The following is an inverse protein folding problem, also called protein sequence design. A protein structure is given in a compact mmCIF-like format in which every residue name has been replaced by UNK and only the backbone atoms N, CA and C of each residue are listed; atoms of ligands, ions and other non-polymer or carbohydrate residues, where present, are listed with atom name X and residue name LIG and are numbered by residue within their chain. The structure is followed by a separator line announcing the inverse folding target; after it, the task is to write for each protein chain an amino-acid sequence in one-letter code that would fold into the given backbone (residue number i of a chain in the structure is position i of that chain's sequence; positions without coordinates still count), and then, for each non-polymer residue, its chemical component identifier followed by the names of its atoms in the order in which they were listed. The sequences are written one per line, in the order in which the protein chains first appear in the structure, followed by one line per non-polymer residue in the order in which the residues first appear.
data_IF_880367772566
#
_entry.id   IF_880367772566
#
_cell.length_a   1.000
_cell.length_b   1.000
_cell.length_c   1.000
_cell.angle_alpha   90.00
_cell.angle_beta   90.00
_cell.angle_gamma   90.00
#
_symmetry.space_group_name_H-M   'P 1'
#
loop_
_entity.id
_entity.type
_entity.pdbx_description
1 polymer ?
#
# COMPACT_ATOMS: atom_id res chain seq x y z
N UNK A 1 9.02 58.52 -23.17
CA UNK A 1 9.83 57.90 -22.57
C UNK A 1 9.68 56.87 -21.12
N UNK A 2 8.60 56.81 -20.72
CA UNK A 2 7.76 56.63 -19.11
C UNK A 2 7.91 55.06 -19.68
N UNK A 3 7.44 55.11 -20.86
CA UNK A 3 6.82 52.96 -21.14
C UNK A 3 8.12 52.29 -21.11
N UNK A 4 8.85 52.46 -21.91
CA UNK A 4 10.34 52.05 -22.15
C UNK A 4 10.80 51.83 -20.84
N UNK A 5 11.09 52.67 -19.82
CA UNK A 5 11.76 52.38 -17.93
C UNK A 5 10.52 51.65 -17.20
N UNK A 6 9.54 51.91 -17.89
CA UNK A 6 8.15 50.89 -17.08
C UNK A 6 8.58 49.27 -17.27
N UNK A 7 8.71 48.87 -18.95
CA UNK A 7 9.10 47.84 -19.21
C UNK A 7 9.95 47.20 -18.66
N UNK A 8 11.84 47.82 -18.50
CA UNK A 8 13.09 47.47 -18.12
C UNK A 8 12.82 47.12 -17.12
N UNK A 9 11.99 47.94 -15.80
CA UNK A 9 11.92 47.66 -14.67
C UNK A 9 10.90 46.36 -14.23
N UNK A 10 9.85 46.30 -15.40
CA UNK A 10 9.33 45.20 -14.69
C UNK A 10 10.12 43.75 -14.91
N UNK A 11 11.23 43.91 -16.48
CA UNK A 11 11.37 42.43 -16.23
C UNK A 11 12.49 42.65 -15.59
N UNK A 12 13.02 43.49 -15.16
CA UNK A 12 14.81 43.32 -13.90
C UNK A 12 13.45 43.18 -12.69
N UNK A 13 12.90 43.35 -12.18
CA UNK A 13 12.04 42.65 -11.32
C UNK A 13 11.69 40.85 -11.56
N UNK A 14 11.03 40.98 -13.01
CA UNK A 14 10.69 39.22 -13.17
C UNK A 14 11.74 38.48 -13.01
N UNK A 15 12.35 38.87 -13.70
CA UNK A 15 13.54 38.32 -13.23
C UNK A 15 15.13 37.93 -12.22
N UNK A 16 14.78 39.00 -11.74
CA UNK A 16 15.21 38.56 -10.44
C UNK A 16 14.25 38.12 -9.13
N UNK A 17 13.25 37.95 -9.59
CA UNK A 17 12.13 36.85 -8.91
C UNK A 17 11.80 35.58 -9.88
N UNK A 18 12.70 35.44 -10.62
CA UNK A 18 12.24 34.39 -11.25
C UNK A 18 13.73 33.61 -10.89
N UNK A 19 14.95 34.30 -11.04
CA UNK A 19 15.94 33.93 -10.30
C UNK A 19 15.79 32.95 -8.81
N UNK A 20 15.43 33.90 -7.95
CA UNK A 20 15.26 34.32 -6.58
C UNK A 20 14.64 32.74 -6.37
N UNK A 21 13.34 32.26 -6.95
CA UNK A 21 12.11 31.24 -7.19
C UNK A 21 13.23 29.56 -7.43
N UNK A 22 14.08 30.04 -8.41
CA UNK A 22 14.93 28.60 -8.78
C UNK A 22 15.47 28.40 -7.82
N UNK A 23 16.57 29.61 -7.45
CA UNK A 23 17.52 28.90 -6.16
C UNK A 23 16.71 28.58 -4.41
N UNK A 24 15.61 29.09 -4.54
CA UNK A 24 14.56 28.50 -3.49
C UNK A 24 14.29 27.43 -3.14
N UNK A 25 14.01 26.91 -4.85
CA UNK A 25 13.79 25.25 -5.21
C UNK A 25 14.85 24.49 -4.96
N UNK A 26 15.86 25.07 -5.86
CA UNK A 26 16.91 23.86 -5.64
C UNK A 26 17.64 24.04 -4.45
N UNK A 27 17.50 24.52 -3.26
CA UNK A 27 17.92 24.71 -1.67
C UNK A 27 16.53 24.03 -1.23
N UNK A 28 15.34 23.82 -1.26
CA UNK A 28 14.36 22.88 -0.61
C UNK A 28 14.89 21.06 -0.95
N UNK A 29 14.96 21.10 -2.33
CA UNK A 29 15.82 19.65 -3.25
C UNK A 29 16.70 19.09 -2.48
N UNK A 30 17.60 20.27 -2.03
CA UNK A 30 18.77 19.68 -1.74
C UNK A 30 18.68 19.36 0.28
N UNK A 31 17.20 20.01 0.75
CA UNK A 31 17.06 19.96 2.14
C UNK A 31 16.16 18.26 2.07
N UNK A 32 15.63 18.55 1.19
CA UNK A 32 14.08 17.24 1.49
C UNK A 32 14.60 15.78 1.03
N UNK A 33 15.52 16.01 -0.10
CA UNK A 33 15.78 14.76 -1.03
C UNK A 33 17.55 14.26 -0.39
N UNK A 34 17.40 13.08 0.25
CA UNK A 34 18.57 12.20 0.67
C UNK A 34 19.22 11.42 -0.22
N UNK A 35 18.26 11.14 -1.28
CA UNK A 35 19.39 10.43 -2.63
C UNK A 35 20.17 11.39 -3.40
N UNK A 36 21.38 11.54 -3.15
CA UNK A 36 22.53 12.36 -3.79
C UNK A 36 21.69 12.57 -5.30
N UNK A 37 22.00 11.34 -6.15
CA UNK A 37 21.59 10.73 -7.62
C UNK A 37 20.28 11.57 -7.61
N UNK A 38 19.12 11.44 -6.97
CA UNK A 38 17.97 12.28 -7.47
C UNK A 38 17.99 13.25 -7.00
N UNK A 39 18.65 13.86 -5.98
CA UNK A 39 18.88 15.18 -5.80
C UNK A 39 19.53 15.79 -7.15
N UNK A 40 20.92 15.53 -7.36
CA UNK A 40 21.68 16.24 -8.32
C UNK A 40 20.67 15.91 -10.03
N UNK A 41 20.06 14.96 -10.31
CA UNK A 41 18.98 14.85 -11.39
C UNK A 41 17.87 16.15 -10.94
N UNK A 42 17.50 16.35 -10.21
CA UNK A 42 16.29 17.44 -10.04
C UNK A 42 17.31 18.82 -10.17
N UNK A 43 18.05 18.99 -9.47
CA UNK A 43 18.79 20.03 -9.80
C UNK A 43 19.13 20.62 -11.17
N UNK A 44 19.80 19.35 -12.29
CA UNK A 44 19.64 19.59 -13.41
C UNK A 44 18.43 19.85 -13.98
N UNK A 45 17.28 18.99 -13.60
CA UNK A 45 15.94 19.66 -14.45
C UNK A 45 15.60 21.34 -14.43
N UNK A 46 15.76 21.62 -13.10
CA UNK A 46 15.76 22.78 -12.82
C UNK A 46 16.41 23.93 -13.02
N UNK A 47 17.38 23.69 -13.21
CA UNK A 47 18.93 24.34 -14.06
C UNK A 47 18.62 24.83 -15.51
N UNK A 48 17.88 23.51 -16.43
CA UNK A 48 17.63 23.65 -17.44
C UNK A 48 16.84 23.95 -18.33
N UNK A 49 15.30 23.47 -17.49
CA UNK A 49 13.95 23.83 -17.60
C UNK A 49 13.35 24.19 -16.65
N UNK A 50 13.81 25.54 -16.03
CA UNK A 50 13.20 25.97 -14.51
C UNK A 50 11.92 25.79 -14.77
N UNK A 51 10.86 26.20 -15.22
CA UNK A 51 9.24 26.49 -15.13
C UNK A 51 8.75 25.22 -15.22
N UNK A 52 9.51 24.11 -16.13
CA UNK A 52 8.98 23.00 -16.17
C UNK A 52 9.56 21.87 -15.38
N UNK A 53 10.68 22.29 -14.42
CA UNK A 53 11.07 21.41 -13.86
C UNK A 53 10.51 21.67 -12.41
N UNK A 54 10.04 22.79 -12.04
CA UNK A 54 9.67 23.24 -10.84
C UNK A 54 8.10 22.54 -11.02
N UNK A 55 7.22 22.67 -12.17
CA UNK A 55 5.74 21.80 -12.00
C UNK A 55 5.98 20.80 -12.05
N UNK A 56 7.34 19.92 -12.67
CA UNK A 56 7.58 18.43 -12.47
C UNK A 56 7.75 18.17 -11.09
N UNK A 57 9.04 18.82 -10.20
CA UNK A 57 9.47 19.09 -9.13
C UNK A 57 8.43 18.96 -8.14
N UNK A 58 7.17 19.60 -8.04
CA UNK A 58 5.91 19.33 -7.43
C UNK A 58 5.17 18.47 -7.24
N UNK A 59 5.07 17.15 -8.86
CA UNK A 59 4.56 16.30 -8.82
C UNK A 59 5.15 15.60 -8.37
N UNK A 60 6.14 15.34 -9.06
CA UNK A 60 6.57 13.71 -8.28
C UNK A 60 8.53 13.97 -7.65
N UNK A 61 9.16 15.04 -7.32
CA UNK A 61 9.82 14.97 -6.51
C UNK A 61 10.02 15.21 -5.21
N UNK A 62 8.75 15.78 -4.69
CA UNK A 62 8.49 15.92 -3.40
C UNK A 62 8.91 14.43 -2.74
N UNK A 63 9.58 14.68 -1.15
CA UNK A 63 9.63 13.62 -0.71
C UNK A 63 8.33 13.01 0.34
N UNK A 64 7.55 12.93 0.04
CA UNK A 64 6.09 12.79 0.90
C UNK A 64 5.97 11.85 1.68
N UNK A 65 7.30 11.19 2.21
CA UNK A 65 7.74 10.53 3.43
C UNK A 65 7.26 10.87 4.36
N UNK A 66 7.86 12.16 4.50
CA UNK A 66 7.12 12.95 5.90
C UNK A 66 5.81 13.80 6.19
N UNK A 67 4.83 13.46 5.05
CA UNK A 67 3.15 13.26 5.69
C UNK A 67 3.13 11.92 5.77
N UNK A 68 2.85 12.41 7.16
CA UNK A 68 2.26 10.80 7.88
C UNK A 68 0.76 10.14 7.64
N UNK A 69 1.11 9.62 6.72
CA UNK A 69 0.06 8.79 5.93
C UNK A 69 -1.36 8.42 7.19
N UNK A 70 -1.14 7.90 8.56
CA UNK A 70 -1.87 7.68 9.98
C UNK A 70 -2.05 8.52 10.69
N UNK A 71 -3.28 8.78 11.04
CA UNK A 71 -2.66 10.33 12.06
C UNK A 71 -2.51 9.59 13.49
N UNK A 72 -1.92 10.23 14.24
CA UNK A 72 -1.30 10.32 15.62
C UNK A 72 -2.64 9.27 16.91
N UNK A 73 -3.75 9.64 16.15
CA UNK A 73 -5.15 9.67 17.47
C UNK A 73 -5.35 7.79 16.48
N UNK A 74 -4.96 7.27 15.42
CA UNK A 74 -5.28 5.94 14.63
C UNK A 74 -4.02 5.05 15.25
N UNK A 75 -2.97 5.96 14.77
CA UNK A 75 -1.35 4.99 15.27
C UNK A 75 -1.90 4.87 16.74
N UNK A 76 -2.33 5.58 17.92
CA UNK A 76 -2.51 5.17 19.37
C UNK A 76 -3.44 4.47 19.44
N UNK A 77 -4.36 3.98 18.88
CA UNK A 77 -5.38 3.30 19.04
C UNK A 77 -4.81 1.70 18.30
N UNK A 78 -4.20 1.39 17.41
CA UNK A 78 -3.51 0.25 17.00
C UNK A 78 -2.91 0.12 18.08
N UNK A 79 -1.40 1.14 18.48
CA UNK A 79 -0.33 0.29 19.37
C UNK A 79 -0.92 -0.07 20.76
N UNK A 80 -2.40 -0.01 21.23
CA UNK A 80 -2.55 -0.29 22.57
C UNK A 80 -3.48 -1.54 23.08
N UNK A 81 -3.59 -2.16 22.58
CA UNK A 81 -4.49 -3.51 23.36
C UNK A 81 -3.86 -4.94 22.95
N UNK A 82 -3.74 -5.38 21.87
CA UNK A 82 -3.45 -6.95 21.86
C UNK A 82 -1.63 -7.63 21.44
N UNK A 83 -1.11 -6.58 20.90
CA UNK A 83 0.12 -7.06 20.87
C UNK A 83 1.00 -6.89 21.92
N UNK A 84 0.53 -6.29 23.02
CA UNK A 84 1.67 -5.71 24.44
C UNK A 84 1.28 -7.33 25.48
N UNK A 85 -0.06 -7.10 25.36
CA UNK A 85 -0.56 -8.76 26.50
C UNK A 85 0.60 -9.86 25.72
N UNK A 86 0.33 -10.41 24.47
CA UNK A 86 1.28 -11.06 24.01
C UNK A 86 2.53 -11.24 24.02
N UNK A 87 3.07 -10.26 23.60
CA UNK A 87 4.44 -9.70 24.16
C UNK A 87 4.69 -9.92 25.20
N UNK A 88 4.27 -9.92 26.19
CA UNK A 88 4.47 -10.48 27.60
C UNK A 88 4.23 -11.56 27.93
N UNK A 89 3.45 -12.65 27.04
CA UNK A 89 3.53 -13.61 27.53
C UNK A 89 4.47 -14.71 26.79
N UNK A 90 5.00 -14.17 25.95
CA UNK A 90 5.66 -15.27 24.86
C UNK A 90 7.65 -14.58 24.52
N UNK A 91 7.46 -13.20 25.05
CA UNK A 91 9.03 -12.84 25.36
C UNK A 91 9.61 -13.46 26.59
N UNK A 92 9.41 -14.34 27.15
CA UNK A 92 9.61 -15.56 28.39
C UNK A 92 9.94 -16.60 28.02
N UNK A 93 9.45 -17.30 26.70
CA UNK A 93 9.43 -18.35 26.36
C UNK A 93 10.42 -18.97 25.35
N UNK A 94 11.09 -18.45 24.63
CA UNK A 94 12.01 -19.17 23.69
C UNK A 94 13.10 -18.03 23.39
N UNK A 95 14.29 -18.17 24.33
CA UNK A 95 15.38 -17.43 24.36
C UNK A 95 16.14 -18.61 23.89
N UNK A 96 16.52 -19.19 22.89
CA UNK A 96 17.05 -20.26 22.24
C UNK A 96 18.14 -19.46 20.77
N UNK A 97 19.51 -19.46 21.04
CA UNK A 97 20.24 -19.22 19.67
C UNK A 97 19.48 -18.03 18.59
N UNK A 98 18.75 -17.95 18.14
CA UNK A 98 18.78 -16.73 17.17
C UNK A 98 18.05 -15.54 17.79
N UNK A 99 18.75 -14.93 18.91
CA UNK A 99 18.01 -13.86 19.51
C UNK A 99 18.38 -12.45 19.06
N UNK A 100 20.07 -12.15 18.44
CA UNK A 100 20.16 -11.22 18.24
C UNK A 100 19.66 -10.63 16.68
N UNK A 101 19.37 -11.80 15.65
CA UNK A 101 18.48 -11.48 14.53
C UNK A 101 17.08 -11.01 15.07
N UNK A 102 16.46 -11.66 15.77
CA UNK A 102 14.98 -11.32 16.45
C UNK A 102 15.26 -10.06 17.33
N UNK A 103 15.74 -9.69 17.78
CA UNK A 103 15.91 -8.70 18.88
C UNK A 103 16.60 -7.59 17.22
N UNK A 104 17.69 -7.61 16.48
CA UNK A 104 17.52 -6.67 15.73
C UNK A 104 15.79 -6.55 14.69
N UNK A 105 15.58 -7.50 14.55
CA UNK A 105 14.10 -7.03 13.40
C UNK A 105 13.27 -6.27 14.32
N UNK A 106 13.09 -6.78 16.00
CA UNK A 106 12.05 -5.99 16.66
C UNK A 106 12.28 -4.51 16.91
N UNK A 107 13.86 -4.42 17.11
CA UNK A 107 14.00 -3.09 17.35
C UNK A 107 13.83 -1.91 16.26
N UNK A 108 14.02 -2.51 14.94
CA UNK A 108 14.24 -1.57 13.79
C UNK A 108 12.70 -1.42 13.36
N UNK A 109 12.14 -2.62 12.96
CA UNK A 109 10.93 -2.73 12.76
C UNK A 109 9.65 -2.82 13.24
N UNK A 110 9.51 -3.42 14.53
CA UNK A 110 8.53 -4.30 15.61
C UNK A 110 8.10 -5.13 14.88
N UNK A 111 9.12 -6.16 14.62
CA UNK A 111 8.71 -7.19 14.14
C UNK A 111 8.64 -8.37 15.25
N UNK A 112 8.21 -8.99 15.28
CA UNK A 112 8.06 -10.11 16.12
C UNK A 112 8.01 -11.20 15.91
N UNK A 113 8.85 -12.02 16.51
CA UNK A 113 8.74 -13.42 16.31
C UNK A 113 7.45 -14.17 16.47
N UNK A 114 7.09 -15.14 15.99
CA UNK A 114 5.79 -15.84 16.07
C UNK A 114 6.06 -17.36 15.84
N UNK A 115 6.15 -18.33 17.11
CA UNK A 115 6.46 -19.83 16.96
C UNK A 115 5.04 -20.56 16.85
N UNK A 116 5.62 -21.67 16.33
CA UNK A 116 4.09 -22.44 15.83
C UNK A 116 3.06 -22.15 14.88
N UNK A 117 3.47 -22.03 13.74
CA UNK A 117 3.47 -21.72 12.53
C UNK A 117 3.46 -22.97 11.83
N UNK A 118 2.52 -23.49 10.92
CA UNK A 118 2.53 -24.05 9.85
C UNK A 118 2.38 -23.41 8.46
N UNK A 119 3.32 -23.64 7.23
CA UNK A 119 3.33 -22.88 6.25
C UNK A 119 3.55 -23.19 5.05
N UNK A 120 2.72 -23.06 3.86
CA UNK A 120 2.65 -23.79 2.79
C UNK A 120 3.03 -22.59 1.81
N UNK A 121 3.73 -22.94 0.68
CA UNK A 121 4.08 -22.40 0.01
C UNK A 121 3.49 -22.43 -1.77
N UNK A 122 3.23 -21.69 -2.30
CA UNK A 122 2.45 -21.83 -3.67
C UNK A 122 3.15 -20.86 -4.85
N UNK A 123 3.44 -21.77 -5.73
CA UNK A 123 4.52 -20.63 -7.12
C UNK A 123 3.37 -20.86 -8.35
N UNK A 124 2.43 -20.97 -7.77
CA UNK A 124 1.65 -20.57 -9.09
C UNK A 124 0.16 -19.77 -8.79
N UNK A 125 -0.90 -19.43 -9.88
CA UNK A 125 -1.52 -18.86 -8.98
C UNK A 125 -3.20 -19.72 -8.93
N UNK A 126 -3.20 -20.60 -9.79
CA UNK A 126 -4.41 -22.03 -9.99
C UNK A 126 -3.94 -22.51 -8.39
N UNK A 127 -3.11 -22.80 -7.91
CA UNK A 127 -3.22 -24.08 -6.03
C UNK A 127 -3.29 -22.65 -5.31
N UNK A 128 -2.75 -21.12 -5.42
CA UNK A 128 -3.00 -20.59 -4.70
C UNK A 128 -4.52 -19.91 -4.44
N UNK A 129 -5.31 -19.51 -4.82
CA UNK A 129 -6.15 -18.93 -5.52
C UNK A 129 -7.52 -20.07 -5.47
N UNK A 130 -7.29 -21.36 -5.70
CA UNK A 130 -8.04 -22.54 -5.06
C UNK A 130 -7.79 -22.29 -3.77
N UNK A 131 -6.86 -22.52 -2.93
CA UNK A 131 -6.03 -22.50 -1.45
C UNK A 131 -7.04 -21.07 -0.41
N UNK A 132 -7.09 -20.25 -1.02
CA UNK A 132 -7.49 -18.88 -0.24
C UNK A 132 -9.11 -19.42 -0.94
N UNK A 133 -9.93 -19.50 -2.02
CA UNK A 133 -11.33 -19.68 -1.78
C UNK A 133 -11.71 -20.98 -1.00
N UNK A 134 -10.82 -22.16 -1.27
CA UNK A 134 -11.19 -23.12 -0.45
C UNK A 134 -11.52 -22.61 1.32
N UNK A 135 -10.08 -22.22 1.82
CA UNK A 135 -10.00 -21.12 3.30
C UNK A 135 -11.68 -19.85 3.71
N UNK A 136 -11.64 -19.29 2.63
CA UNK A 136 -12.38 -18.34 2.70
C UNK A 136 -14.00 -18.89 2.90
N UNK A 137 -14.37 -20.44 2.11
CA UNK A 137 -15.40 -20.73 2.16
C UNK A 137 -15.71 -21.45 3.38
N UNK A 138 -14.82 -21.67 4.73
CA UNK A 138 -14.78 -21.92 5.79
C UNK A 138 -15.07 -20.89 6.75
N UNK A 139 -14.78 -19.96 6.27
CA UNK A 139 -14.52 -18.68 7.31
C UNK A 139 -16.05 -18.41 8.23
N UNK A 140 -15.55 -18.15 9.46
CA UNK A 140 -16.65 -18.15 10.35
C UNK A 140 -17.22 -16.58 10.72
N UNK A 141 -16.07 -15.80 10.99
CA UNK A 141 -16.06 -14.42 11.80
C UNK A 141 -15.82 -13.35 10.64
N UNK A 142 -14.44 -13.59 9.70
CA UNK A 142 -14.24 -12.35 9.64
C UNK A 142 -13.22 -12.74 8.18
N UNK A 143 -13.23 -11.72 7.16
CA UNK A 143 -12.22 -11.53 6.27
C UNK A 143 -12.01 -10.55 6.12
N UNK A 144 -10.37 -10.37 5.99
CA UNK A 144 -9.79 -9.53 5.33
C UNK A 144 -8.99 -9.45 4.51
N UNK A 145 -9.17 -8.79 3.36
CA UNK A 145 -8.81 -9.02 1.69
C UNK A 145 -8.03 -7.54 1.83
N UNK A 146 -6.52 -7.13 1.17
CA UNK A 146 -5.74 -6.54 1.32
C UNK A 146 -4.78 -6.76 -0.84
N UNK A 147 -5.64 -5.91 -1.40
CA UNK A 147 -4.94 -6.55 -3.26
C UNK A 147 -4.79 -5.58 -3.52
N UNK A 148 -3.34 -5.05 -4.38
CA UNK A 148 -2.98 -4.13 -5.01
C UNK A 148 -4.09 -4.03 -6.42
N UNK A 149 -4.34 -5.60 -7.14
CA UNK A 149 -5.22 -5.30 -7.99
C UNK A 149 -6.36 -6.71 -7.54
N UNK A 150 -7.34 -6.08 -7.78
CA UNK A 150 -8.78 -7.02 -7.58
C UNK A 150 -9.76 -6.63 -8.70
N UNK A 151 -9.63 -7.69 -9.94
CA UNK A 151 -9.88 -7.08 -11.35
C UNK A 151 -11.17 -7.58 -11.69
N UNK A 152 -12.28 -6.99 -12.12
CA UNK A 152 -13.40 -7.72 -12.60
C UNK A 152 -13.24 -8.49 -13.75
N UNK A 153 -12.68 -9.65 -13.57
CA UNK A 153 -12.40 -10.91 -14.54
C UNK A 153 -13.24 -12.36 -14.15
N UNK A 154 -13.21 -13.11 -14.09
CA UNK A 154 -13.72 -14.47 -14.15
C UNK A 154 -13.24 -14.60 -13.20
N UNK A 155 -12.26 -14.52 -12.13
CA UNK A 155 -11.65 -15.15 -11.24
C UNK A 155 -12.23 -13.76 -10.00
N UNK A 156 -12.24 -12.64 -10.55
CA UNK A 156 -12.13 -11.69 -9.35
C UNK A 156 -13.91 -11.99 -8.92
N UNK A 157 -14.66 -12.00 -10.41
CA UNK A 157 -16.30 -12.41 -10.12
C UNK A 157 -16.37 -13.66 -9.37
N UNK A 158 -15.74 -14.55 -9.46
CA UNK A 158 -16.16 -15.89 -8.53
C UNK A 158 -15.76 -15.53 -6.98
N UNK A 159 -14.24 -14.96 -6.91
CA UNK A 159 -14.07 -14.77 -5.69
C UNK A 159 -15.15 -13.51 -4.93
N UNK A 160 -15.74 -12.48 -5.86
CA UNK A 160 -16.40 -11.41 -5.18
C UNK A 160 -17.73 -12.39 -5.04
N UNK A 161 -18.07 -12.96 -5.79
CA UNK A 161 -19.95 -13.51 -5.34
C UNK A 161 -19.64 -14.77 -4.22
N UNK A 162 -18.40 -15.29 -3.91
CA UNK A 162 -17.88 -16.42 -2.85
C UNK A 162 -17.63 -15.72 -1.43
N UNK A 163 -17.47 -14.27 -1.35
CA UNK A 163 -17.49 -12.83 -0.27
C UNK A 163 -18.07 -12.60 0.19
N UNK A 164 -19.67 -12.60 -1.32
CA UNK A 164 -20.83 -11.99 -1.08
C UNK A 164 -21.46 -13.19 -0.30
N UNK A 165 -21.18 -14.19 -0.51
CA UNK A 165 -22.21 -15.71 -0.26
C UNK A 165 -21.91 -15.43 1.37
N UNK A 166 -20.69 -15.59 1.76
CA UNK A 166 -20.44 -15.34 3.37
C UNK A 166 -20.58 -14.10 3.77
N UNK A 167 -20.71 -12.81 3.25
CA UNK A 167 -21.75 -11.92 3.99
C UNK A 167 -22.83 -11.98 4.46
N UNK A 168 -23.29 -12.66 3.69
CA UNK A 168 -25.29 -13.14 3.97
C UNK A 168 -25.09 -13.98 5.00
N UNK A 169 -24.06 -14.80 5.12
CA UNK A 169 -24.39 -16.05 6.16
C UNK A 169 -23.83 -15.01 7.46
N UNK A 170 -23.36 -13.46 7.74
CA UNK A 170 -23.36 -12.84 8.62
C UNK A 170 -21.97 -12.72 8.82
N UNK A 171 -20.47 -13.31 7.98
CA UNK A 171 -19.14 -13.02 7.92
C UNK A 171 -18.56 -11.94 8.15
N UNK A 172 -17.80 -11.35 8.79
CA UNK A 172 -17.66 -9.39 8.46
C UNK A 172 -16.51 -9.36 7.53
N UNK A 173 -16.58 -8.87 6.22
CA UNK A 173 -15.93 -8.75 5.53
C UNK A 173 -15.16 -7.18 5.24
N UNK A 174 -13.86 -7.08 4.98
CA UNK A 174 -13.22 -6.00 4.77
C UNK A 174 -12.77 -6.61 3.76
N UNK A 175 -12.51 -5.46 2.22
CA UNK A 175 -12.04 -5.37 1.00
C UNK A 175 -11.22 -3.71 0.97
N UNK A 176 -9.76 -4.03 0.89
CA UNK A 176 -9.26 -2.95 0.71
C UNK A 176 -8.16 -3.22 -0.69
N UNK A 177 -8.34 -2.43 -2.09
CA UNK A 177 -7.49 -2.41 -2.76
C UNK A 177 -7.01 -0.99 -3.27
N UNK A 178 -6.37 -1.23 -4.23
CA UNK A 178 -5.16 0.10 -4.63
C UNK A 178 -6.08 0.55 -5.71
N UNK A 179 -6.24 1.92 -5.62
CA UNK A 179 -7.26 2.70 -6.79
C UNK A 179 -6.54 2.77 -8.26
N UNK A 180 -5.33 3.02 -8.33
CA UNK A 180 -4.43 2.85 -9.37
C UNK A 180 -3.85 1.41 -10.28
N UNK A 181 -3.63 0.70 -9.11
CA UNK A 181 -4.05 -1.36 -9.37
C UNK A 181 -5.16 -1.61 -10.24
N UNK A 182 -7.03 -1.15 -9.33
CA UNK A 182 -8.05 -1.26 -10.22
C UNK A 182 -8.48 -0.26 -11.10
N UNK A 183 -8.05 0.58 -11.75
CA UNK A 183 -7.98 1.44 -12.34
C UNK A 183 -9.38 1.19 -13.25
N UNK A 184 -8.90 0.41 -14.06
CA UNK A 184 -9.53 -0.07 -15.17
C UNK A 184 -11.16 -1.15 -15.12
N UNK A 185 -11.09 -1.03 -13.64
CA UNK A 185 -12.47 -1.80 -12.57
C UNK A 185 -13.91 -0.80 -12.54
N UNK A 186 -14.54 -1.40 -12.78
CA UNK A 186 -15.91 -0.25 -13.08
C UNK A 186 -16.37 -0.54 -11.27
N UNK A 187 -16.86 0.93 -10.34
CA UNK A 187 -17.38 0.98 -10.01
C UNK A 187 -18.06 0.32 -9.26
N UNK A 188 -19.32 -0.14 -9.97
CA UNK A 188 -20.36 -1.17 -9.69
C UNK A 188 -20.09 -2.55 -9.76
N UNK A 189 -18.80 -2.55 -9.76
CA UNK A 189 -18.27 -4.34 -9.41
C UNK A 189 -17.92 -4.08 -7.84
N UNK A 190 -17.98 -3.10 -6.78
CA UNK A 190 -17.32 -3.01 -6.05
C UNK A 190 -18.67 -2.52 -5.06
N UNK A 191 -19.65 -1.71 -5.52
CA UNK A 191 -20.81 -1.42 -5.43
C UNK A 191 -22.06 -2.70 -4.81
N UNK A 192 -22.09 -3.68 -6.33
CA UNK A 192 -22.01 -4.73 -5.68
C UNK A 192 -21.97 -5.71 -3.97
N UNK A 193 -20.79 -5.37 -3.92
CA UNK A 193 -20.17 -6.21 -2.34
C UNK A 193 -20.50 -5.07 -1.25
N UNK A 194 -20.89 -3.85 -1.62
CA UNK A 194 -20.86 -2.48 -0.44
C UNK A 194 -22.28 -2.90 -0.72
N UNK A 195 -23.50 -3.32 -1.38
CA UNK A 195 -24.59 -3.35 -1.33
C UNK A 195 -25.05 -4.96 -0.20
N UNK A 196 -23.84 -5.39 -0.79
CA UNK A 196 -24.05 -6.49 0.97
C UNK A 196 -23.68 -6.63 1.80
N UNK A 197 -23.16 -5.15 2.04
CA UNK A 197 -22.41 -4.96 3.60
C UNK A 197 -20.81 -5.71 3.80
N UNK A 198 -20.58 -5.79 3.01
CA UNK A 198 -19.22 -5.56 2.89
C UNK A 198 -18.21 -4.00 2.65
N UNK A 199 -17.67 -4.09 3.99
CA UNK A 199 -16.94 -3.04 3.88
C UNK A 199 -15.67 -2.61 2.83
N UNK A 200 -16.32 -2.40 2.03
CA UNK A 200 -14.99 -1.77 0.51
C UNK A 200 -14.10 -0.89 0.26
N UNK A 201 -13.14 -0.16 0.52
CA UNK A 201 -12.22 0.73 0.10
C UNK A 201 -11.47 0.72 -0.66
N UNK A 202 -10.78 1.92 -1.26
CA UNK A 202 -10.24 2.27 -2.31
C UNK A 202 -8.77 2.67 -1.08
N UNK A 203 -7.94 2.15 -1.91
CA UNK A 203 -6.60 2.79 -1.06
C UNK A 203 -5.84 4.13 -2.04
N UNK A 204 -6.17 5.70 -1.05
CA UNK A 204 -5.50 6.79 -1.86
C UNK A 204 -6.08 6.61 -3.02
N UNK A 205 -7.10 6.95 -3.12
CA UNK A 205 -7.93 7.42 -4.17
C UNK A 205 -7.28 8.64 -5.03
N UNK A 206 -7.45 8.60 -6.31
CA UNK A 206 -6.86 9.60 -7.16
C UNK A 206 -8.03 10.32 -7.96
N UNK A 207 -8.33 11.30 -7.43
CA UNK A 207 -9.46 12.04 -8.45
C UNK A 207 -8.85 13.64 -9.51
N UNK A 208 -8.81 13.19 -10.51
CA UNK A 208 -8.42 14.18 -11.47
C UNK A 208 -9.55 15.51 -11.20
N UNK A 209 -9.00 16.95 -11.21
CA UNK A 209 -8.06 16.96 -11.78
C UNK A 209 -6.93 17.51 -10.31
N UNK A 210 -6.89 17.09 -9.15
CA UNK A 210 -5.62 17.24 -8.34
C UNK A 210 -5.24 15.81 -8.51
N UNK A 211 -3.97 15.97 -8.96
CA UNK A 211 -2.77 14.85 -9.38
C UNK A 211 -2.05 15.62 -7.87
N UNK A 212 -2.25 15.09 -7.16
CA UNK A 212 -1.60 14.77 -5.36
C UNK A 212 -0.34 14.00 -5.94
N UNK A 213 0.95 14.55 -5.31
CA UNK A 213 2.23 13.97 -5.39
C UNK A 213 1.92 12.38 -5.01
N UNK A 214 1.16 12.07 -4.36
CA UNK A 214 0.40 10.48 -3.72
C UNK A 214 0.24 9.74 -5.02
N UNK A 215 0.50 10.13 -6.25
CA UNK A 215 0.59 8.73 -7.38
C UNK A 215 1.30 7.94 -7.05
N UNK A 216 2.27 8.11 -6.62
CA UNK A 216 3.59 7.19 -6.33
C UNK A 216 3.28 6.54 -5.05
N UNK A 217 2.82 6.54 -4.26
CA UNK A 217 2.82 6.05 -2.65
C UNK A 217 1.15 5.03 -3.09
N UNK A 218 1.97 3.51 -3.72
CA UNK A 218 0.70 2.79 -3.98
C UNK A 218 0.61 1.49 -2.64
N UNK A 219 -0.20 1.18 -2.73
CA UNK A 219 -0.29 -0.32 -1.60
C UNK A 219 -0.11 -1.09 -2.54
N UNK A 220 1.23 -2.18 -2.41
CA UNK A 220 1.08 -2.74 -3.25
C UNK A 220 1.64 -4.16 -2.74
N UNK A 221 1.07 -4.68 -1.43
CA UNK A 221 0.21 -5.71 -0.25
C UNK A 221 -0.47 -6.56 -1.21
N UNK A 222 -0.28 -7.82 -0.92
CA UNK A 222 -1.23 -9.02 -1.12
C UNK A 222 -1.16 -9.70 0.05
N UNK A 223 -2.82 -9.42 1.17
CA UNK A 223 -2.72 -9.84 2.21
C UNK A 223 -4.09 -10.34 2.19
N UNK A 224 -4.52 -11.97 2.55
CA UNK A 224 -5.30 -12.24 3.40
C UNK A 224 -5.47 -13.06 4.56
N UNK A 225 -6.75 -12.44 5.41
CA UNK A 225 -6.70 -12.83 6.65
C UNK A 225 -7.90 -13.58 6.37
N UNK A 226 -8.27 -15.07 7.28
CA UNK A 226 -9.66 -15.53 7.71
C UNK A 226 -9.34 -15.85 8.82
N UNK A 227 -10.42 -15.26 9.69
CA UNK A 227 -11.00 -15.74 11.22
C UNK A 227 -9.36 -15.36 12.26
N UNK A 228 -8.75 -14.55 11.98
CA UNK A 228 -7.39 -14.06 12.45
C UNK A 228 -6.26 -15.50 12.43
N UNK A 229 -6.72 -16.78 11.87
CA UNK A 229 -6.14 -17.73 12.31
C UNK A 229 -5.20 -18.20 11.09
N UNK A 230 -6.38 -17.68 9.61
CA UNK A 230 -5.37 -18.32 8.34
C UNK A 230 -4.81 -17.09 7.87
N UNK A 231 -3.74 -16.93 7.54
CA UNK A 231 -2.89 -15.77 6.73
C UNK A 231 -2.53 -16.18 5.41
N UNK A 232 -2.42 -15.69 4.27
CA UNK A 232 -2.01 -15.30 2.78
C UNK A 232 -1.55 -13.85 2.69
N UNK A 233 0.25 -13.94 2.31
CA UNK A 233 1.00 -13.24 1.91
C UNK A 233 1.88 -13.66 0.60
N UNK A 234 1.95 -12.82 -0.46
CA UNK A 234 2.91 -12.89 -1.27
C UNK A 234 2.85 -11.96 -2.56
N UNK A 235 3.00 -12.45 -4.07
CA UNK A 235 2.91 -11.52 -4.88
C UNK A 235 1.92 -11.95 -5.66
N UNK A 236 1.14 -12.51 -5.60
CA UNK A 236 0.02 -13.10 -6.94
C UNK A 236 -1.19 -11.88 -6.32
N UNK A 237 -2.25 -11.46 -7.60
CA UNK A 237 -3.18 -10.68 -7.22
C UNK A 237 -3.95 -11.19 -7.40
N UNK A 238 -5.35 -10.85 -7.37
CA UNK A 238 -6.48 -11.10 -7.76
C UNK A 238 -7.17 -10.92 -9.43
N UNK A 239 -6.73 -11.87 -10.18
CA UNK A 239 -6.69 -11.92 -11.63
C UNK A 239 -6.70 -13.12 -12.42
N UNK A 240 -7.02 -12.91 -13.53
CA UNK A 240 -7.59 -14.43 -14.43
C UNK A 240 -6.02 -14.57 -14.89
N UNK A 241 -5.31 -13.48 -15.16
CA UNK A 241 -3.46 -13.31 -15.57
C UNK A 241 -2.80 -13.88 -14.62
N UNK A 242 -3.28 -14.25 -13.53
CA UNK A 242 -2.23 -15.08 -12.81
C UNK A 242 -2.30 -16.56 -12.75
N UNK A 243 -3.18 -16.96 -13.26
CA UNK A 243 -3.85 -18.47 -13.70
C UNK A 243 -3.42 -18.73 -14.89
N UNK A 244 -3.75 -17.74 -15.80
CA UNK A 244 -3.44 -18.20 -17.46
C UNK A 244 -2.20 -17.47 -18.18
N UNK A 245 -1.54 -17.16 -17.41
CA UNK A 245 -0.71 -15.93 -17.80
C UNK A 245 -0.76 -15.27 -19.09
N UNK A 246 0.43 -15.09 -20.01
CA UNK A 246 0.46 -14.02 -21.15
C UNK A 246 -0.41 -14.30 -22.47
N UNK A 247 -0.05 -14.34 -23.30
CA UNK A 247 0.01 -14.77 -24.90
C UNK A 247 1.48 -14.74 -25.01
N UNK A 248 2.95 -14.44 -23.84
CA UNK A 248 3.92 -14.38 -24.14
C UNK A 248 4.30 -15.53 -23.00
N UNK A 249 3.73 -16.07 -22.33
CA UNK A 249 4.24 -16.49 -21.14
C UNK A 249 3.62 -16.83 -19.58
N UNK A 250 3.51 -18.29 -18.97
CA UNK A 250 2.84 -18.08 -17.78
C UNK A 250 3.25 -17.02 -16.97
N UNK A 251 2.69 -17.01 -15.88
CA UNK A 251 3.10 -15.90 -14.63
C UNK A 251 3.45 -16.81 -13.73
N UNK A 252 4.59 -16.60 -12.82
CA UNK A 252 5.20 -17.08 -12.16
C UNK A 252 5.33 -16.33 -10.57
N UNK A 253 5.10 -16.41 -9.30
CA UNK A 253 4.85 -15.34 -8.38
C UNK A 253 5.16 -16.42 -7.36
N UNK A 254 5.06 -16.47 -5.88
CA UNK A 254 5.25 -16.99 -5.29
C UNK A 254 4.10 -16.38 -4.10
N UNK A 255 3.40 -17.22 -3.45
CA UNK A 255 2.22 -16.70 -2.59
C UNK A 255 2.85 -17.95 -0.94
N UNK A 256 2.45 -17.10 0.24
CA UNK A 256 2.76 -18.41 1.02
C UNK A 256 1.21 -18.27 2.36
N UNK A 257 0.87 -19.49 2.17
CA UNK A 257 -0.18 -19.72 3.39
C UNK A 257 0.19 -19.87 4.65
N UNK A 258 -0.27 -19.16 6.01
CA UNK A 258 0.37 -19.46 7.32
C UNK A 258 -0.95 -19.82 8.37
N UNK A 259 -0.31 -20.65 8.65
CA UNK A 259 -1.97 -20.83 10.06
C UNK A 259 -1.16 -20.95 11.13
N UNK A 260 -1.28 -20.03 12.24
CA UNK A 260 -1.23 -20.28 13.94
C UNK A 260 -0.97 -18.28 13.85
N UNK A 261 -0.25 -18.59 15.04
CA UNK A 261 0.20 -16.92 15.66
C UNK A 261 0.52 -15.86 14.67
N UNK A 262 1.61 -16.39 13.98
CA UNK A 262 1.93 -15.16 12.99
C UNK A 262 1.18 -14.55 11.81
N UNK A 263 -0.26 -14.96 12.14
CA UNK A 263 -1.05 -14.33 11.65
C UNK A 263 -1.86 -13.25 11.84
N UNK A 264 -1.35 -12.55 13.04
CA UNK A 264 -1.48 -11.17 13.71
C UNK A 264 -0.54 -9.82 13.10
N UNK A 265 0.49 -10.58 12.81
CA UNK A 265 1.83 -9.79 12.22
C UNK A 265 0.73 -9.31 11.10
N UNK A 266 0.06 -10.41 9.77
CA UNK A 266 -0.73 -9.71 8.88
C UNK A 266 -2.12 -8.99 9.41
N UNK A 267 -2.45 -9.09 10.25
CA UNK A 267 -3.41 -8.50 11.17
C UNK A 267 -3.32 -7.20 11.45
N UNK A 268 -2.26 -6.52 12.11
CA UNK A 268 -1.57 -5.54 12.35
C UNK A 268 -1.65 -5.00 11.04
N UNK A 269 -0.31 -5.49 10.09
CA UNK A 269 -0.23 -4.88 8.79
C UNK A 269 -1.12 -4.02 7.64
N UNK A 270 -2.67 -5.12 8.17
CA UNK A 270 -3.88 -4.56 7.67
C UNK A 270 -4.46 -3.77 7.96
N UNK A 271 -4.86 -3.58 9.10
CA UNK A 271 -5.18 -2.02 10.12
C UNK A 271 -4.32 -1.30 10.05
N UNK A 272 -3.06 -1.28 9.82
CA UNK A 272 -2.50 -0.04 9.65
C UNK A 272 -2.15 0.60 8.54
N UNK A 273 -2.85 -0.39 7.59
CA UNK A 273 -3.46 0.27 6.18
C UNK A 273 -4.42 1.23 6.78
N UNK A 274 -5.78 0.19 6.88
CA UNK A 274 -7.00 0.70 7.02
C UNK A 274 -7.54 2.01 7.79
N UNK A 275 -6.69 2.45 8.88
CA UNK A 275 -6.29 3.48 9.97
C UNK A 275 -5.69 4.22 8.65
N UNK A 276 -5.49 4.31 7.50
CA UNK A 276 -5.28 5.77 6.96
C UNK A 276 -5.65 6.25 6.11
N UNK A 277 -6.95 5.89 6.70
CA UNK A 277 -8.59 6.88 6.39
C UNK A 277 -9.03 7.53 7.31
#
# INVERSE_FOLDING_TARGET
MDTIVINDLFSAIFNVLYFAVILATIFIVILDNRNPVKTMAWILVLFFLPIVGLVFYFFFGQNTRKERLISRKGYSRLNKRPLAEYQAQESLKEQTGKSHLMSFFTRVNNAWAFGGNTVSIYTDGYSMLQALMHEISLARHHIHLQFYIFEDDAIGRLLRDLLIDKARQGVKIRLLYDDVGCWRVDSMFYDQMLCEGIEVQSFLKVRFPRFTSKVNYRNHRKIAIIDGRIGFIGGMNIAERYIKGFSWGIWRDTHVRMEGKGVYGLQSAFFDRLVCY
#
